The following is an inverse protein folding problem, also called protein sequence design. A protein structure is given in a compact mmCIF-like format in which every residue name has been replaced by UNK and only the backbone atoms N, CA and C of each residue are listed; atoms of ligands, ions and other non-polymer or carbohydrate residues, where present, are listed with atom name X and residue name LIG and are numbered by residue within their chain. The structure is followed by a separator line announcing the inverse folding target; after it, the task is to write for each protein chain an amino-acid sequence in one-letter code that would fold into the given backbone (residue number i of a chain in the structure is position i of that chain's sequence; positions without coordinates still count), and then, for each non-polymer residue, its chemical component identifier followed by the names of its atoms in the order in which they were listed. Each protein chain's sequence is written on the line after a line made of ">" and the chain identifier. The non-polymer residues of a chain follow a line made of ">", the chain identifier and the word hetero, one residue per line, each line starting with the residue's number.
data_IF_937086397798
#
_entry.id   IF_937086397798
#
_cell.length_a   1.000
_cell.length_b   1.000
_cell.length_c   1.000
_cell.angle_alpha   90.00
_cell.angle_beta   90.00
_cell.angle_gamma   90.00
#
_symmetry.space_group_name_H-M   'P 1'
#
loop_
_entity.id
_entity.type
_entity.pdbx_description
1 polymer ?
#
# COMPACT_ATOMS: atom_id res chain seq x y z
N UNK A 1 13.11 -1.66 -56.27
CA UNK A 1 11.91 -3.12 -55.58
C UNK A 1 13.33 -3.28 -54.16
N UNK A 2 14.51 -3.10 -54.75
CA UNK A 2 15.13 -3.84 -53.52
C UNK A 2 15.16 -3.16 -52.53
N UNK A 3 15.09 -1.62 -52.24
CA UNK A 3 15.48 -0.32 -51.06
C UNK A 3 14.39 -0.76 -50.63
N UNK A 4 12.99 -0.99 -50.82
CA UNK A 4 11.97 -0.57 -50.15
C UNK A 4 11.44 -1.81 -49.00
N UNK A 5 12.06 -2.75 -49.38
CA UNK A 5 12.26 -4.72 -48.58
C UNK A 5 13.32 -4.11 -47.76
N UNK A 6 14.29 -3.94 -48.10
CA UNK A 6 15.14 -3.64 -46.88
C UNK A 6 15.16 -2.43 -45.83
N UNK A 7 14.11 -1.39 -46.30
CA UNK A 7 13.31 -0.22 -45.06
C UNK A 7 11.96 -1.01 -44.32
N UNK A 8 11.62 -1.73 -44.86
CA UNK A 8 10.58 -2.47 -43.93
C UNK A 8 10.85 -3.91 -43.23
N UNK A 9 11.91 -4.30 -43.59
CA UNK A 9 12.42 -5.53 -42.57
C UNK A 9 13.46 -4.83 -41.17
N UNK A 10 14.02 -3.78 -41.91
CA UNK A 10 14.51 -2.59 -40.65
C UNK A 10 13.61 -1.80 -39.83
N UNK A 11 12.31 -1.90 -40.05
CA UNK A 11 11.28 -1.06 -39.05
C UNK A 11 10.61 -2.35 -38.36
N UNK A 12 10.57 -3.64 -39.22
CA UNK A 12 9.80 -5.03 -38.63
C UNK A 12 11.07 -5.56 -37.05
N UNK A 13 12.34 -5.60 -37.44
CA UNK A 13 13.28 -5.69 -36.63
C UNK A 13 13.49 -5.00 -35.49
N UNK A 14 13.35 -3.44 -35.15
CA UNK A 14 13.45 -2.79 -34.28
C UNK A 14 12.09 -2.38 -33.51
N UNK A 15 10.87 -2.73 -34.22
CA UNK A 15 9.53 -3.15 -33.40
C UNK A 15 9.77 -4.18 -32.32
N UNK A 16 10.22 -5.20 -33.23
CA UNK A 16 10.40 -6.77 -32.07
C UNK A 16 11.17 -6.14 -30.69
N UNK A 17 12.18 -5.74 -30.76
CA UNK A 17 13.99 -5.79 -30.17
C UNK A 17 12.92 -4.27 -29.15
N UNK A 18 12.15 -3.37 -29.35
CA UNK A 18 11.73 -2.37 -28.61
C UNK A 18 10.44 -3.20 -27.56
N UNK A 19 9.44 -4.02 -28.63
CA UNK A 19 9.09 -4.70 -27.79
C UNK A 19 8.54 -5.57 -26.81
N UNK A 20 10.22 -6.30 -26.78
CA UNK A 20 10.78 -7.44 -25.82
C UNK A 20 10.91 -6.26 -24.26
N UNK A 21 11.76 -5.45 -24.75
CA UNK A 21 11.93 -4.74 -23.18
C UNK A 21 10.59 -4.14 -22.69
N UNK A 22 9.82 -4.07 -23.30
CA UNK A 22 8.10 -3.42 -22.98
C UNK A 22 7.13 -4.71 -22.75
N UNK A 23 7.86 -6.19 -22.67
CA UNK A 23 6.69 -7.28 -22.44
C UNK A 23 7.13 -7.29 -20.67
N UNK A 24 6.11 -8.49 -19.81
CA UNK A 24 6.60 -8.73 -18.35
C UNK A 24 7.19 -9.98 -18.76
N UNK A 25 7.72 -10.23 -17.38
CA UNK A 25 9.08 -11.48 -17.63
C UNK A 25 10.30 -11.02 -18.15
N UNK A 26 10.26 -9.91 -18.99
CA UNK A 26 11.48 -9.86 -19.55
C UNK A 26 12.42 -9.23 -18.71
N UNK A 27 13.93 -9.76 -18.87
CA UNK A 27 15.30 -9.74 -18.10
C UNK A 27 16.17 -9.28 -18.75
N UNK A 28 16.06 -8.15 -18.01
CA UNK A 28 17.12 -6.83 -18.32
C UNK A 28 18.52 -7.55 -18.20
N UNK A 29 19.27 -8.05 -19.41
CA UNK A 29 20.68 -8.27 -18.68
C UNK A 29 21.26 -7.32 -19.22
N UNK A 30 21.20 -6.25 -19.96
CA UNK A 30 22.17 -5.30 -20.43
C UNK A 30 22.27 -4.33 -19.44
N UNK A 31 21.30 -4.18 -18.33
CA UNK A 31 21.31 -2.60 -17.38
C UNK A 31 21.62 -3.40 -16.27
N UNK A 32 21.94 -5.17 -15.76
CA UNK A 32 22.60 -5.60 -15.04
C UNK A 32 23.96 -5.31 -14.52
N UNK A 33 24.78 -5.18 -13.74
CA UNK A 33 25.76 -4.60 -13.21
C UNK A 33 27.12 -5.68 -14.13
N UNK A 34 27.64 -5.12 -15.09
CA UNK A 34 28.54 -6.11 -15.82
C UNK A 34 28.33 -6.32 -16.84
N UNK A 35 26.64 -6.02 -17.31
CA UNK A 35 25.86 -5.93 -18.95
C UNK A 35 26.47 -4.75 -19.52
N UNK A 36 26.66 -4.82 -20.76
CA UNK A 36 27.22 -3.71 -21.94
C UNK A 36 26.27 -2.22 -21.51
N UNK A 37 25.35 -1.75 -20.84
CA UNK A 37 24.83 -0.87 -20.50
C UNK A 37 25.15 -0.14 -19.04
N UNK A 38 25.81 -0.94 -17.82
CA UNK A 38 26.26 -0.25 -16.98
C UNK A 38 26.80 0.91 -16.53
N UNK A 39 26.34 1.24 -16.45
CA UNK A 39 26.49 3.06 -16.56
C UNK A 39 28.41 3.21 -15.23
N UNK A 40 28.61 2.22 -14.55
CA UNK A 40 29.55 2.08 -13.52
C UNK A 40 30.61 1.18 -14.53
N UNK A 41 30.59 0.57 -15.49
CA UNK A 41 31.37 0.15 -16.55
C UNK A 41 32.13 -1.04 -15.39
N UNK A 42 31.43 -1.58 -14.32
CA UNK A 42 32.03 -2.40 -13.80
C UNK A 42 31.80 -3.88 -14.61
N UNK A 43 33.27 -4.72 -14.15
CA UNK A 43 33.87 -6.01 -14.74
C UNK A 43 32.97 -7.25 -14.69
N UNK A 44 32.54 -7.70 -14.76
CA UNK A 44 31.95 -8.73 -14.91
C UNK A 44 32.51 -9.98 -14.11
N UNK A 45 32.75 -9.60 -12.83
CA UNK A 45 33.89 -10.48 -11.59
C UNK A 45 32.97 -10.85 -10.61
N UNK A 46 33.35 -11.85 -9.78
CA UNK A 46 32.76 -12.38 -8.75
C UNK A 46 32.79 -11.52 -7.53
N UNK A 47 33.91 -10.31 -7.58
CA UNK A 47 34.37 -9.67 -5.90
C UNK A 47 34.33 -8.63 -6.49
N UNK A 48 32.70 -7.49 -6.54
CA UNK A 48 33.02 -5.90 -5.85
C UNK A 48 31.87 -5.99 -4.96
N UNK A 49 32.49 -5.05 -4.11
CA UNK A 49 31.16 -4.57 -2.63
C UNK A 49 31.43 -3.06 -3.20
N UNK A 50 30.05 -2.50 -3.19
CA UNK A 50 29.80 -0.97 -3.10
C UNK A 50 28.95 -0.55 -1.60
N UNK A 51 30.00 -0.28 -0.97
CA UNK A 51 29.53 0.02 0.94
C UNK A 51 29.37 1.06 0.83
N UNK A 52 28.07 1.94 0.36
CA UNK A 52 27.30 3.15 0.56
C UNK A 52 26.77 3.54 2.00
N UNK A 53 26.35 4.71 1.96
CA UNK A 53 25.35 4.31 3.13
C UNK A 53 23.94 3.85 3.64
N UNK A 54 23.03 3.64 2.25
CA UNK A 54 22.19 3.11 2.06
C UNK A 54 22.09 1.02 2.32
N UNK A 55 22.73 0.66 2.57
CA UNK A 55 23.44 -0.64 3.70
C UNK A 55 23.55 -0.39 4.84
N UNK A 56 22.18 -0.78 5.73
CA UNK A 56 22.32 -1.07 7.08
C UNK A 56 23.07 -2.13 7.67
N UNK A 57 23.85 -2.67 6.75
CA UNK A 57 24.83 -4.44 7.27
C UNK A 57 23.78 -5.62 7.94
N UNK A 58 22.54 -4.94 8.15
CA UNK A 58 21.50 -6.28 8.47
C UNK A 58 20.26 -6.76 7.37
N UNK A 59 20.01 -5.54 6.72
CA UNK A 59 19.36 -5.66 5.57
C UNK A 59 19.90 -6.42 4.50
N UNK A 60 21.09 -6.14 4.31
CA UNK A 60 21.49 -6.31 3.20
C UNK A 60 22.69 -7.69 3.21
N UNK A 61 22.29 -8.70 4.08
CA UNK A 61 23.09 -9.86 4.11
C UNK A 61 21.76 -11.01 4.13
N UNK A 62 21.49 -11.00 2.84
CA UNK A 62 20.57 -12.17 2.23
C UNK A 62 21.42 -13.34 2.68
N UNK A 63 20.77 -14.21 3.61
CA UNK A 63 21.54 -15.45 3.78
C UNK A 63 22.39 -16.02 2.42
N UNK A 64 23.17 -15.83 2.87
CA UNK A 64 24.67 -16.54 1.60
C UNK A 64 25.18 -18.06 2.57
N UNK A 65 24.46 -19.00 1.43
CA UNK A 65 24.96 -20.28 1.85
C UNK A 65 26.88 -20.24 1.16
N UNK A 66 27.41 -20.92 1.73
CA UNK A 66 29.09 -20.83 0.62
C UNK A 66 29.18 -21.29 -0.76
N UNK A 67 27.95 -21.48 -1.51
CA UNK A 67 27.87 -21.31 -2.70
C UNK A 67 27.34 -20.29 -3.81
N UNK A 68 26.87 -19.38 -2.58
CA UNK A 68 26.59 -17.99 -3.50
C UNK A 68 27.57 -16.69 -3.57
N UNK A 69 28.58 -16.42 -5.04
CA UNK A 69 29.47 -15.47 -5.03
C UNK A 69 28.60 -14.39 -5.60
N UNK A 70 28.79 -14.15 -4.89
CA UNK A 70 27.99 -12.18 -5.32
C UNK A 70 27.35 -11.49 -4.65
N UNK A 71 28.16 -10.17 -3.59
CA UNK A 71 27.27 -9.42 -2.91
C UNK A 71 26.77 -8.46 -4.26
N UNK A 72 25.43 -8.41 -3.85
CA UNK A 72 24.71 -7.37 -5.19
C UNK A 72 24.62 -6.04 -5.12
N UNK A 73 24.47 -5.64 -6.04
CA UNK A 73 25.10 -3.96 -6.15
C UNK A 73 23.27 -3.35 -5.24
N UNK A 74 23.37 -2.80 -4.38
CA UNK A 74 22.01 -2.37 -4.30
C UNK A 74 21.63 -1.16 -5.56
N UNK A 75 20.50 -1.93 -5.84
CA UNK A 75 19.69 -0.73 -6.85
C UNK A 75 18.53 -0.30 -6.24
N UNK A 76 18.29 -0.99 -5.09
CA UNK A 76 17.14 -0.03 -3.85
C UNK A 76 15.99 0.82 -3.91
N UNK A 77 14.69 1.04 -4.41
CA UNK A 77 14.24 2.73 -4.08
C UNK A 77 14.00 2.12 -3.33
N UNK A 78 14.27 3.63 -2.82
CA UNK A 78 13.59 4.13 -0.85
C UNK A 78 12.67 5.36 -1.65
N UNK A 79 11.32 4.50 -0.71
CA UNK A 79 10.50 5.61 -0.72
C UNK A 79 10.52 6.98 0.11
N UNK A 80 9.87 7.67 -0.55
CA UNK A 80 10.60 9.31 0.46
C UNK A 80 9.82 9.10 1.63
N UNK A 81 10.15 9.03 2.44
CA UNK A 81 10.22 8.80 3.75
C UNK A 81 10.60 10.12 4.91
N UNK A 82 11.07 11.46 4.35
CA UNK A 82 12.16 12.21 4.25
C UNK A 82 10.69 13.28 5.72
N UNK A 83 10.22 13.33 4.88
CA UNK A 83 8.97 14.99 5.47
C UNK A 83 8.10 14.24 6.11
N UNK A 84 7.99 13.45 7.22
CA UNK A 84 6.95 12.60 8.07
C UNK A 84 5.49 13.76 8.78
N UNK A 85 6.01 15.21 8.56
CA UNK A 85 5.03 16.14 9.41
C UNK A 85 4.18 15.94 7.76
N UNK A 86 4.54 16.43 6.78
CA UNK A 86 3.67 16.86 5.52
C UNK A 86 3.36 15.40 5.44
N UNK A 87 3.52 14.29 5.57
CA UNK A 87 2.91 13.21 5.44
C UNK A 87 1.36 12.89 6.21
N UNK A 88 1.59 13.46 7.52
CA UNK A 88 0.80 13.58 8.42
C UNK A 88 -0.33 14.76 7.78
N UNK A 89 0.06 15.75 7.68
CA UNK A 89 -0.70 17.12 7.15
C UNK A 89 -1.68 16.73 5.73
N UNK A 90 -1.03 16.28 4.81
CA UNK A 90 -1.57 15.98 3.53
C UNK A 90 -2.70 15.02 3.90
N UNK A 91 -2.51 14.06 4.27
CA UNK A 91 -3.38 13.14 5.10
C UNK A 91 -5.05 13.72 5.86
N UNK A 92 -4.40 14.42 6.58
CA UNK A 92 -5.32 15.20 7.56
C UNK A 92 -6.11 16.00 6.46
N UNK A 93 -5.40 16.79 5.77
CA UNK A 93 -6.12 17.86 4.75
C UNK A 93 -7.45 16.80 3.56
N UNK A 94 -6.42 15.54 3.41
CA UNK A 94 -7.37 14.62 2.46
C UNK A 94 -8.28 14.17 3.34
N UNK A 95 -8.49 13.28 4.32
CA UNK A 95 -9.53 13.17 5.18
C UNK A 95 -10.73 14.11 4.91
N UNK A 96 -10.24 15.73 5.80
CA UNK A 96 -11.02 16.26 5.81
C UNK A 96 -12.04 16.99 4.38
N UNK A 97 -11.24 16.79 3.32
CA UNK A 97 -11.56 17.08 2.50
C UNK A 97 -12.98 16.07 1.71
N UNK A 98 -12.28 14.63 2.49
CA UNK A 98 -13.51 13.62 1.90
C UNK A 98 -14.45 13.66 2.69
N UNK A 99 -14.22 14.42 4.05
CA UNK A 99 -15.79 14.48 4.88
C UNK A 99 -15.16 12.93 6.16
N UNK A 100 -14.37 12.60 5.89
CA UNK A 100 -13.47 11.04 6.80
C UNK A 100 -12.37 11.96 7.91
N UNK A 101 -13.39 11.51 9.43
CA UNK A 101 -12.12 12.00 10.05
C UNK A 101 -10.68 11.53 10.27
N UNK A 102 -9.59 11.77 11.00
CA UNK A 102 -8.24 11.06 10.87
C UNK A 102 -8.24 10.02 12.05
N UNK A 103 -7.23 9.00 11.81
CA UNK A 103 -7.16 7.62 12.13
C UNK A 103 -6.70 7.95 13.64
N UNK A 104 -7.31 7.56 14.54
CA UNK A 104 -7.42 7.24 15.97
C UNK A 104 -8.61 8.73 16.65
N UNK A 105 -9.23 9.28 15.78
CA UNK A 105 -10.52 10.55 15.64
C UNK A 105 -11.35 9.50 16.99
N UNK A 106 -11.59 9.88 17.77
CA UNK A 106 -12.98 9.44 18.66
C UNK A 106 -14.01 10.01 17.74
N UNK A 107 -14.86 8.93 18.50
CA UNK A 107 -16.64 8.62 17.32
C UNK A 107 -17.18 10.26 17.07
N UNK A 108 -17.16 11.07 18.01
CA UNK A 108 -17.88 12.60 18.07
C UNK A 108 -17.25 13.13 16.41
N UNK A 109 -15.96 13.03 16.57
CA UNK A 109 -15.22 13.99 14.97
C UNK A 109 -15.28 12.69 14.33
N UNK A 110 -16.00 11.23 14.19
CA UNK A 110 -15.95 10.51 12.86
C UNK A 110 -17.30 11.29 12.57
N UNK A 111 -18.08 11.10 13.42
CA UNK A 111 -19.91 11.69 13.14
C UNK A 111 -19.91 13.24 12.74
N UNK A 112 -18.97 14.06 13.24
CA UNK A 112 -18.85 15.41 12.83
C UNK A 112 -18.64 15.32 11.21
N UNK A 113 -17.76 14.51 10.86
CA UNK A 113 -16.92 13.86 9.90
C UNK A 113 -18.08 13.94 8.62
N UNK A 114 -18.67 12.65 8.96
CA UNK A 114 -19.81 12.32 7.84
C UNK A 114 -21.01 13.17 8.04
N UNK A 115 -21.62 13.72 9.20
CA UNK A 115 -22.77 14.54 9.13
C UNK A 115 -22.27 16.23 7.85
N UNK A 116 -20.44 16.35 7.55
CA UNK A 116 -20.08 17.54 6.99
C UNK A 116 -20.51 17.05 5.58
N UNK A 117 -20.83 16.02 5.25
CA UNK A 117 -20.91 15.64 3.63
C UNK A 117 -22.71 15.11 3.65
N UNK A 118 -22.99 14.02 4.21
CA UNK A 118 -24.63 13.81 4.58
C UNK A 118 -25.65 15.43 4.78
N UNK A 119 -24.98 15.71 5.24
CA UNK A 119 -25.44 17.40 4.99
C UNK A 119 -26.45 17.88 4.03
N UNK A 120 -25.19 17.71 2.63
CA UNK A 120 -25.43 18.48 1.74
C UNK A 120 -26.29 17.47 0.77
N UNK A 121 -27.54 18.64 0.36
CA UNK A 121 -28.41 18.23 -0.22
C UNK A 121 -27.80 17.37 -1.66
N UNK A 122 -28.49 16.13 -1.75
CA UNK A 122 -28.09 15.14 -2.80
C UNK A 122 -26.14 14.85 -2.57
N UNK A 123 -26.22 14.84 -1.47
CA UNK A 123 -24.29 14.55 -1.52
C UNK A 123 -24.19 13.15 -2.11
N UNK A 124 -24.60 11.95 -2.56
CA UNK A 124 -24.15 10.69 -3.29
C UNK A 124 -24.06 11.41 -5.12
N UNK A 125 -24.46 12.57 -5.42
CA UNK A 125 -24.47 13.03 -6.35
C UNK A 125 -22.52 14.37 -6.02
N UNK A 126 -21.98 14.15 -5.52
CA UNK A 126 -20.89 15.15 -5.45
C UNK A 126 -20.31 14.05 -6.15
N UNK A 127 -18.48 14.76 -6.97
CA UNK A 127 -17.74 13.49 -7.12
C UNK A 127 -16.99 12.87 -6.54
N UNK A 128 -17.18 11.87 -6.49
CA UNK A 128 -16.13 11.02 -5.32
C UNK A 128 -14.41 11.38 -5.59
N UNK A 129 -14.31 11.25 -4.30
CA UNK A 129 -12.81 11.62 -3.67
C UNK A 129 -12.07 10.37 -5.14
N UNK A 130 -11.00 10.94 -5.41
CA UNK A 130 -10.07 10.00 -6.20
C UNK A 130 -8.82 10.78 -5.88
N UNK A 131 -7.26 10.04 -5.86
CA UNK A 131 -5.76 10.43 -5.81
C UNK A 131 -5.43 9.56 -6.35
N UNK A 132 -4.32 9.72 -7.51
CA UNK A 132 -3.47 9.04 -7.83
C UNK A 132 -1.79 9.14 -7.06
N UNK A 133 -1.32 8.02 -6.95
CA UNK A 133 -0.17 8.25 -5.95
C UNK A 133 1.62 7.29 -6.49
N UNK A 134 1.89 7.09 -6.29
CA UNK A 134 3.30 6.47 -7.01
C UNK A 134 3.45 5.51 -5.86
N UNK A 135 3.80 3.87 -5.90
CA UNK A 135 3.99 2.98 -5.50
C UNK A 135 5.73 2.84 -6.15
N UNK A 136 6.48 2.97 -5.27
CA UNK A 136 8.19 2.19 -5.27
C UNK A 136 8.05 1.05 -5.00
N UNK A 137 8.80 0.12 -5.71
CA UNK A 137 9.39 -1.32 -5.65
C UNK A 137 10.85 -1.07 -4.24
N UNK A 138 10.08 -0.79 -2.80
CA UNK A 138 10.99 -0.14 -2.15
C UNK A 138 10.26 -1.26 -0.76
N UNK A 139 11.52 -1.44 0.03
CA UNK A 139 11.07 -1.98 1.31
C UNK A 139 10.04 -0.88 2.20
N UNK A 140 10.22 0.58 2.02
CA UNK A 140 9.81 1.32 2.71
C UNK A 140 8.39 1.23 2.43
N UNK A 141 7.07 1.47 2.75
CA UNK A 141 5.92 1.81 2.25
C UNK A 141 5.55 3.19 2.18
N UNK A 142 4.82 3.49 1.00
CA UNK A 142 4.41 4.35 0.41
C UNK A 142 2.80 4.80 0.70
N UNK A 143 3.19 6.02 1.33
CA UNK A 143 2.01 6.65 1.55
C UNK A 143 1.03 7.20 0.65
N UNK A 144 -0.51 6.99 0.66
CA UNK A 144 -1.31 7.04 -0.15
C UNK A 144 -1.75 8.81 -0.37
N UNK A 145 -1.73 9.63 0.88
CA UNK A 145 -2.15 10.33 2.04
C UNK A 145 -3.86 10.52 1.05
N UNK A 146 -4.47 9.09 1.28
CA UNK A 146 -6.00 9.24 0.87
C UNK A 146 -6.45 8.43 2.02
N UNK A 147 -7.60 8.88 2.36
CA UNK A 147 -8.34 8.71 3.48
C UNK A 147 -9.61 7.42 3.45
N UNK A 148 -9.53 6.25 4.15
CA UNK A 148 -10.32 5.36 4.05
C UNK A 148 -11.09 5.28 5.17
N UNK A 149 -12.38 5.15 5.13
CA UNK A 149 -13.42 5.24 6.04
C UNK A 149 -14.15 3.91 5.91
N UNK A 150 -14.11 3.07 7.68
CA UNK A 150 -14.86 1.95 7.63
C UNK A 150 -16.14 2.01 7.28
N UNK A 151 -16.99 0.69 6.83
CA UNK A 151 -18.20 0.79 6.13
C UNK A 151 -18.75 1.39 4.46
N UNK A 152 -17.43 2.15 4.14
CA UNK A 152 -17.74 2.30 2.56
C UNK A 152 -16.52 1.68 2.21
N UNK A 153 -17.22 1.63 0.40
CA UNK A 153 -16.74 0.81 -0.65
C UNK A 153 -15.46 1.75 -1.40
N UNK A 154 -14.36 1.02 -1.28
CA UNK A 154 -13.33 2.21 -2.53
C UNK A 154 -13.00 0.78 -3.65
N UNK A 155 -12.33 1.46 -4.52
CA UNK A 155 -11.65 0.93 -5.73
C UNK A 155 -10.24 1.45 -5.71
N UNK A 156 -9.54 0.35 -5.86
CA UNK A 156 -8.30 0.90 -6.35
C UNK A 156 -7.54 -0.12 -7.90
N UNK A 157 -7.04 1.00 -8.31
CA UNK A 157 -6.68 0.40 -9.77
C UNK A 157 -5.15 1.12 -10.09
N UNK A 158 -4.19 -0.12 -11.05
CA UNK A 158 -3.20 0.56 -11.52
C UNK A 158 -3.57 1.05 -12.99
N UNK A 159 -2.95 2.36 -13.24
CA UNK A 159 -3.10 2.42 -15.04
C UNK A 159 -2.43 1.61 -15.70
N UNK A 160 -2.99 1.22 -16.93
CA UNK A 160 -2.10 0.33 -17.83
C UNK A 160 -1.64 -0.52 -17.37
N UNK A 161 -1.90 -1.55 -16.37
CA UNK A 161 -1.63 -3.07 -16.23
C UNK A 161 -2.36 -3.98 -17.10
N UNK A 162 -2.94 -4.01 -18.19
CA UNK A 162 -3.84 -4.42 -19.16
C UNK A 162 -3.40 -4.71 -20.51
N UNK A 163 -2.65 -5.73 -20.43
CA UNK A 163 -2.16 -5.82 -21.76
C UNK A 163 -1.40 -5.07 -22.44
N UNK A 164 -0.41 -4.79 -22.62
CA UNK A 164 0.75 -4.49 -24.28
C UNK A 164 1.07 -2.76 -23.68
N UNK A 165 2.82 -2.73 -23.48
CA UNK A 165 2.89 -1.40 -23.50
C UNK A 165 2.62 -0.28 -22.38
N UNK A 166 2.37 -1.25 -21.31
CA UNK A 166 3.07 0.28 -20.21
C UNK A 166 3.94 0.54 -19.65
N UNK A 167 4.72 1.21 -19.59
CA UNK A 167 5.94 2.00 -18.82
C UNK A 167 5.78 1.86 -17.13
N UNK A 168 4.51 1.47 -16.79
CA UNK A 168 4.65 1.13 -15.05
C UNK A 168 4.91 0.07 -15.07
N UNK A 169 6.19 -0.52 -14.34
CA UNK A 169 6.95 -1.75 -13.96
C UNK A 169 7.49 -1.81 -12.79
N UNK A 170 7.20 -2.90 -12.25
CA UNK A 170 8.69 -3.03 -11.29
C UNK A 170 9.53 -3.92 -11.70
N UNK A 171 11.00 -3.98 -10.92
CA UNK A 171 12.01 -5.18 -11.46
C UNK A 171 12.05 -5.61 -10.30
N UNK A 172 12.06 -7.02 -9.89
CA UNK A 172 13.03 -7.69 -9.28
C UNK A 172 13.74 -8.35 -9.69
N UNK A 173 15.23 -8.03 -8.85
CA UNK A 173 15.93 -9.05 -9.54
C UNK A 173 16.53 -9.24 -11.14
N UNK A 174 15.80 -8.38 -11.82
CA UNK A 174 16.26 -8.15 -12.89
C UNK A 174 15.22 -8.36 -13.87
N UNK A 175 13.84 -9.04 -13.64
CA UNK A 175 12.82 -10.04 -13.81
C UNK A 175 11.71 -7.96 -13.76
N UNK A 176 11.26 -8.08 -14.89
CA UNK A 176 9.95 -7.15 -15.04
C UNK A 176 8.88 -7.25 -14.68
N UNK A 177 8.18 -6.77 -14.02
CA UNK A 177 6.56 -6.87 -13.04
C UNK A 177 5.77 -6.16 -13.31
N UNK A 178 4.35 -6.86 -13.87
CA UNK A 178 3.47 -5.31 -13.49
C UNK A 178 2.94 -5.52 -11.93
N UNK A 179 1.32 -5.14 -11.83
CA UNK A 179 1.00 -4.80 -10.11
C UNK A 179 0.51 -6.39 -9.94
N UNK A 180 0.19 -7.23 -10.79
CA UNK A 180 -0.26 -8.42 -10.64
C UNK A 180 0.98 -9.58 -10.02
N UNK A 181 2.21 -8.87 -9.97
CA UNK A 181 3.19 -9.45 -9.55
C UNK A 181 3.05 -10.94 -10.19
N UNK A 182 3.92 -11.70 -9.50
CA UNK A 182 4.18 -13.53 -10.08
C UNK A 182 4.49 -14.33 -9.47
N UNK A 183 3.96 -15.47 -9.97
CA UNK A 183 3.85 -17.27 -9.06
C UNK A 183 5.17 -17.33 -9.08
N UNK A 184 5.19 -18.06 -8.05
CA UNK A 184 6.90 -18.97 -7.64
C UNK A 184 6.20 -20.23 -6.95
N UNK A 185 6.51 -21.59 -7.52
CA UNK A 185 6.47 -22.78 -7.19
C UNK A 185 8.20 -23.57 -6.92
N UNK A 186 8.71 -24.20 -5.92
CA UNK A 186 9.93 -25.21 -5.69
C UNK A 186 9.05 -26.30 -6.58
N UNK A 187 10.49 -26.33 -7.89
CA UNK A 187 10.87 -27.28 -8.86
C UNK A 187 11.56 -28.18 -7.81
N UNK A 188 11.45 -29.80 -7.69
CA UNK A 188 11.88 -30.67 -7.14
C UNK A 188 13.27 -30.84 -8.02
N UNK A 189 13.02 -30.98 -9.15
CA UNK A 189 14.13 -31.60 -9.88
C UNK A 189 14.99 -30.43 -10.53
N UNK A 190 14.96 -29.34 -10.36
CA UNK A 190 15.72 -28.40 -10.21
C UNK A 190 16.73 -28.50 -8.90
N UNK A 191 15.77 -28.50 -7.77
CA UNK A 191 16.10 -28.41 -6.47
C UNK A 191 16.31 -26.57 -6.40
N UNK A 192 15.21 -25.39 -7.05
CA UNK A 192 15.05 -24.70 -6.71
C UNK A 192 13.79 -23.76 -6.91
N UNK A 193 13.28 -22.96 -6.63
CA UNK A 193 12.36 -22.17 -6.70
C UNK A 193 12.75 -21.51 -8.24
N UNK A 194 11.22 -21.58 -9.15
CA UNK A 194 11.18 -20.72 -10.07
C UNK A 194 9.89 -19.88 -10.11
N UNK A 195 10.34 -18.68 -10.94
CA UNK A 195 9.77 -17.85 -10.86
C UNK A 195 9.69 -17.46 -12.49
N UNK A 196 8.52 -16.48 -13.26
CA UNK A 196 8.73 -16.46 -14.57
C UNK A 196 9.75 -17.70 -15.43
N UNK A 197 9.41 -18.55 -14.99
CA UNK A 197 10.18 -19.71 -15.77
C UNK A 197 11.61 -20.10 -15.33
N UNK A 198 12.42 -19.11 -14.35
CA UNK A 198 13.54 -19.15 -14.53
C UNK A 198 14.29 -19.64 -12.54
N UNK A 199 14.90 -20.31 -12.39
CA UNK A 199 15.09 -20.90 -11.39
C UNK A 199 16.06 -19.34 -10.52
N UNK A 200 15.26 -19.33 -9.74
CA UNK A 200 15.63 -18.16 -8.41
C UNK A 200 15.64 -18.42 -7.30
N UNK A 201 17.38 -18.67 -6.47
CA UNK A 201 17.57 -19.13 -5.17
C UNK A 201 16.64 -18.12 -4.49
N UNK A 202 17.01 -17.07 -4.57
CA UNK A 202 16.04 -16.00 -3.39
C UNK A 202 14.51 -16.03 -3.00
N UNK A 203 13.77 -16.54 -3.98
CA UNK A 203 12.31 -17.38 -3.71
C UNK A 203 12.17 -18.01 -2.78
N UNK A 204 12.88 -18.42 -2.20
CA UNK A 204 12.65 -19.18 -0.59
C UNK A 204 12.79 -18.25 0.28
N UNK A 205 12.82 -17.27 0.40
CA UNK A 205 12.48 -16.20 0.99
C UNK A 205 10.88 -16.24 1.46
N UNK A 206 10.21 -15.62 2.62
CA UNK A 206 8.45 -15.77 2.97
C UNK A 206 8.44 -14.05 2.48
N UNK A 207 7.61 -13.89 1.63
CA UNK A 207 6.86 -12.68 1.17
C UNK A 207 6.08 -11.80 1.95
N UNK A 208 6.23 -10.42 2.45
CA UNK A 208 5.50 -9.64 3.24
C UNK A 208 4.63 -10.36 3.74
N UNK A 209 3.32 -10.33 2.15
CA UNK A 209 1.99 -10.81 2.36
C UNK A 209 2.35 -12.29 1.94
N UNK A 210 2.28 -13.26 2.89
CA UNK A 210 2.19 -14.74 2.10
C UNK A 210 1.09 -15.28 1.08
N UNK A 211 -0.06 -14.48 0.74
CA UNK A 211 -1.02 -15.08 0.19
C UNK A 211 -1.27 -14.11 -1.12
N UNK A 212 -0.55 -13.09 -1.35
CA UNK A 212 -0.35 -12.50 -2.75
C UNK A 212 0.61 -12.98 -3.37
N UNK A 213 1.29 -12.68 -4.31
CA UNK A 213 2.11 -12.98 -5.91
C UNK A 213 3.18 -12.15 -5.21
N UNK A 214 4.83 -12.70 -5.68
CA UNK A 214 5.41 -11.65 -5.59
C UNK A 214 5.57 -10.90 -6.49
N UNK A 215 5.74 -9.38 -5.78
CA UNK A 215 5.68 -8.05 -6.34
C UNK A 215 4.85 -7.41 -6.62
N UNK A 216 3.59 -8.36 -6.24
CA UNK A 216 2.40 -7.77 -6.57
C UNK A 216 1.88 -6.58 -5.42
N UNK A 217 0.62 -6.10 -6.33
CA UNK A 217 0.56 -4.44 -5.78
C UNK A 217 -0.05 -5.06 -4.12
N UNK A 218 0.22 -4.69 -3.16
CA UNK A 218 -0.46 -4.43 -1.74
C UNK A 218 -0.97 -3.26 -1.03
N UNK A 219 -1.32 -3.32 -0.48
CA UNK A 219 -2.22 -2.29 0.14
C UNK A 219 -2.86 -2.64 1.86
N UNK A 220 -2.26 -1.44 2.45
CA UNK A 220 -3.00 -1.38 4.38
C UNK A 220 -3.54 -0.32 4.23
N UNK A 221 -4.65 -0.66 5.65
CA UNK A 221 -4.87 0.86 6.10
C UNK A 221 -5.17 1.60 7.49
N UNK A 222 -4.38 2.00 7.68
CA UNK A 222 -3.70 2.58 8.60
C UNK A 222 -3.23 4.07 9.10
N UNK A 223 -2.16 3.94 10.21
CA UNK A 223 -1.43 5.22 10.01
C UNK A 223 0.18 5.39 9.62
N UNK A 224 0.67 5.58 8.70
CA UNK A 224 1.52 6.27 7.90
C UNK A 224 2.50 6.76 8.97
N UNK A 225 2.43 7.67 9.86
CA UNK A 225 3.05 8.52 11.01
C UNK A 225 2.30 8.50 12.34
N UNK A 226 2.93 8.14 13.30
CA UNK A 226 2.28 8.72 14.76
C UNK A 226 3.33 9.84 15.09
N UNK A 227 2.83 10.12 16.41
CA UNK A 227 3.66 10.98 16.90
C UNK A 227 4.19 10.18 18.39
N UNK A 228 5.20 10.70 18.44
CA UNK A 228 5.93 9.80 19.35
C UNK A 228 5.23 10.14 21.22
N UNK A 229 4.48 11.20 21.47
CA UNK A 229 3.83 11.24 22.42
C UNK A 229 2.32 11.74 21.62
N UNK A 230 1.37 11.95 23.06
CA UNK A 230 -0.16 12.54 22.82
C UNK A 230 0.41 14.03 22.24
N UNK A 231 -0.24 14.72 21.24
CA UNK A 231 0.08 16.25 20.77
C UNK A 231 -1.16 16.57 20.83
N UNK A 232 -0.62 18.16 21.69
CA UNK A 232 -1.93 19.33 21.99
C UNK A 232 -1.98 19.56 20.25
N UNK A 233 -3.50 19.36 20.07
CA UNK A 233 -4.16 19.75 18.37
C UNK A 233 -3.20 21.46 18.12
N UNK A 234 -2.84 21.84 17.00
CA UNK A 234 -2.10 23.15 16.85
C UNK A 234 -0.35 22.88 16.84
N UNK A 235 -0.04 21.97 18.01
CA UNK A 235 1.93 21.92 18.29
C UNK A 235 2.49 20.88 17.39
N UNK A 236 1.76 20.23 16.11
CA UNK A 236 1.91 19.43 15.19
C UNK A 236 3.06 19.22 14.91
N UNK A 237 3.84 20.16 14.47
CA UNK A 237 5.06 20.70 13.89
C UNK A 237 6.21 20.80 14.62
N UNK A 238 5.79 20.60 15.94
CA UNK A 238 7.15 20.92 16.43
C UNK A 238 7.51 19.61 17.51
N UNK A 239 6.90 18.19 16.53
CA UNK A 239 6.84 17.01 17.57
C UNK A 239 7.90 16.20 16.49
N UNK A 240 8.18 14.72 17.33
CA UNK A 240 9.13 14.10 16.39
C UNK A 240 8.15 13.04 16.23
N UNK A 241 7.96 12.86 14.89
CA UNK A 241 7.31 11.67 14.25
C UNK A 241 7.25 10.23 14.06
N UNK A 242 7.15 9.44 14.71
CA UNK A 242 7.62 7.89 14.21
C UNK A 242 7.78 7.49 13.18
N UNK A 243 8.69 6.54 13.21
CA UNK A 243 8.08 5.72 11.56
C UNK A 243 6.82 5.23 11.97
N UNK A 244 6.48 4.67 10.33
CA UNK A 244 4.99 3.57 10.70
C UNK A 244 5.76 2.21 11.12
N UNK A 245 4.53 1.50 11.98
CA UNK A 245 5.00 0.30 12.49
C UNK A 245 4.18 -0.47 11.73
N UNK A 246 4.83 -1.45 11.23
CA UNK A 246 4.25 -2.09 10.08
C UNK A 246 3.61 -4.09 11.05
N UNK A 247 4.10 -4.06 12.29
CA UNK A 247 3.14 -4.76 12.90
C UNK A 247 1.24 -4.35 12.96
N UNK A 248 1.48 -2.96 13.63
CA UNK A 248 -0.40 -2.41 13.42
C UNK A 248 -1.06 -2.42 12.02
N UNK A 249 0.05 -2.93 11.04
CA UNK A 249 -0.81 -3.01 9.53
C UNK A 249 -0.62 -4.43 9.29
N UNK A 250 -0.33 -5.23 9.92
CA UNK A 250 -0.93 -6.64 9.53
C UNK A 250 -2.06 -7.44 9.31
N UNK A 251 -3.00 -6.54 10.41
CA UNK A 251 -4.18 -6.89 10.41
C UNK A 251 -5.28 -6.61 9.08
N UNK A 252 -4.56 -5.50 8.45
CA UNK A 252 -5.24 -4.62 7.36
C UNK A 252 -4.79 -5.05 6.24
N UNK A 253 -3.62 -5.54 5.91
CA UNK A 253 -2.80 -5.36 4.57
C UNK A 253 -4.30 -6.43 3.74
N UNK A 254 -4.11 -6.39 2.45
CA UNK A 254 -5.07 -7.11 1.50
C UNK A 254 -4.26 -6.53 -0.14
N UNK A 255 -4.36 -7.63 -1.21
CA UNK A 255 -3.74 -8.10 -1.53
C UNK A 255 -4.61 -7.13 -3.10
N UNK A 256 -4.06 -6.37 -4.05
CA UNK A 256 -4.66 -5.51 -5.07
C UNK A 256 -4.40 -6.17 -6.20
N UNK A 257 -3.48 -6.44 -6.70
CA UNK A 257 -3.14 -7.08 -7.94
C UNK A 257 -3.59 -5.22 -8.86
N UNK A 258 -4.09 -5.57 -10.12
CA UNK A 258 -3.97 -4.69 -11.10
C UNK A 258 -5.53 -3.73 -10.67
N UNK A 259 -6.29 -4.49 -9.82
CA UNK A 259 -7.56 -3.75 -9.75
C UNK A 259 -8.34 -4.39 -8.37
N UNK A 260 -9.09 -3.39 -7.07
CA UNK A 260 -10.03 -4.19 -6.64
C UNK A 260 -10.80 -3.13 -5.98
N UNK A 261 -12.06 -4.02 -5.83
CA UNK A 261 -13.08 -3.19 -5.55
C UNK A 261 -13.11 -3.98 -3.93
N UNK A 262 -13.45 -3.04 -2.83
CA UNK A 262 -13.63 -3.68 -1.36
C UNK A 262 -14.50 -2.86 -0.39
N UNK A 263 -14.70 -3.18 0.67
CA UNK A 263 -15.52 -2.14 1.75
C UNK A 263 -14.88 -2.59 2.93
N UNK A 264 -14.48 -1.43 3.21
CA UNK A 264 -13.42 -0.90 4.22
C UNK A 264 -13.95 -1.43 5.77
N UNK A 265 -12.91 -2.15 6.06
CA UNK A 265 -13.49 -2.85 7.61
C UNK A 265 -12.56 -2.20 8.35
N UNK A 266 -11.61 -1.09 8.29
CA UNK A 266 -10.97 -0.24 9.42
C UNK A 266 -10.72 1.02 8.66
N UNK A 267 -10.70 2.01 9.20
CA UNK A 267 -10.66 3.87 8.82
C UNK A 267 -8.92 3.90 9.34
N UNK A 268 -8.71 4.48 8.39
CA UNK A 268 -6.89 5.14 8.02
C UNK A 268 -6.56 5.67 6.57
N UNK A 269 -5.42 6.07 6.29
CA UNK A 269 -5.04 6.10 5.25
C UNK A 269 -4.28 5.23 5.05
N UNK A 270 -4.50 4.93 3.50
CA UNK A 270 -4.29 3.94 2.27
C UNK A 270 -2.61 3.87 2.08
N UNK A 271 -1.96 2.83 2.29
CA UNK A 271 -0.38 2.75 2.42
C UNK A 271 -0.37 1.49 1.84
N UNK A 272 0.33 2.03 0.63
CA UNK A 272 0.74 0.40 -0.54
C UNK A 272 2.48 0.19 -0.61
N UNK A 273 2.34 -0.95 -0.99
CA UNK A 273 4.30 -1.37 -1.25
C UNK A 273 3.79 -2.61 -2.42
N UNK A 274 5.09 -2.98 -2.99
CA UNK A 274 5.18 -4.15 -3.86
C UNK A 274 5.46 -5.31 -3.11
N UNK A 275 5.06 -6.25 -2.80
CA UNK A 275 5.03 -7.31 -2.31
C UNK A 275 6.38 -8.61 -2.27
N UNK A 276 7.48 -8.16 -1.36
CA UNK A 276 8.50 -8.88 -1.74
C UNK A 276 9.23 -9.01 -0.29
N UNK A 277 10.09 -9.87 -0.26
CA UNK A 277 10.53 -10.92 1.10
C UNK A 277 11.17 -9.09 1.76
N UNK A 278 11.32 -8.99 2.77
CA UNK A 278 11.89 -7.78 3.52
C UNK A 278 13.16 -7.71 3.20
N UNK A 279 14.43 -8.84 3.05
CA UNK A 279 15.63 -8.95 3.04
C UNK A 279 15.98 -8.86 1.43
N UNK A 280 14.67 -8.68 0.56
CA UNK A 280 15.34 -8.67 -0.90
C UNK A 280 15.02 -7.41 -1.59
N UNK A 281 14.45 -6.39 -1.02
CA UNK A 281 13.95 -4.73 -2.08
C UNK A 281 15.57 -4.54 -2.16
N UNK A 282 16.48 -5.00 -2.24
CA UNK A 282 18.07 -4.12 -2.65
C UNK A 282 17.88 -4.16 -4.02
N UNK A 283 17.68 -5.34 -4.79
CA UNK A 283 17.88 -5.32 -6.21
C UNK A 283 16.29 -4.66 -6.62
N UNK A 284 15.25 -4.03 -6.03
CA UNK A 284 13.88 -3.52 -6.61
C UNK A 284 13.85 -1.85 -6.73
N UNK A 285 13.66 -2.29 -8.51
CA UNK A 285 13.79 -0.66 -8.70
C UNK A 285 12.27 -0.28 -9.35
N UNK A 286 11.83 0.81 -9.94
CA UNK A 286 10.39 0.98 -11.13
C UNK A 286 9.82 1.67 -9.77
N UNK A 287 8.03 2.34 -10.57
CA UNK A 287 7.32 2.30 -9.64
C UNK A 287 6.03 2.01 -10.72
N UNK A 288 5.29 2.17 -9.96
CA UNK A 288 3.58 2.42 -10.68
C UNK A 288 2.82 3.74 -9.77
N UNK A 289 1.98 3.53 -10.58
CA UNK A 289 1.03 4.73 -10.38
C UNK A 289 -0.46 3.91 -10.13
N UNK A 290 -1.15 4.29 -8.53
CA UNK A 290 -2.28 3.59 -8.22
C UNK A 290 -2.84 4.68 -8.10
N UNK A 291 -3.93 4.67 -8.24
CA UNK A 291 -5.22 5.40 -8.21
C UNK A 291 -6.31 4.93 -7.03
N UNK A 292 -6.88 5.69 -6.26
CA UNK A 292 -7.70 4.84 -5.15
C UNK A 292 -9.07 6.35 -5.11
N UNK A 293 -10.21 5.05 -5.23
CA UNK A 293 -11.54 6.44 -5.77
C UNK A 293 -12.28 6.06 -5.06
N UNK A 294 -13.23 6.74 -4.24
CA UNK A 294 -14.57 6.19 -3.04
C UNK A 294 -15.61 5.94 -4.09
N UNK A 295 -15.84 4.92 -3.73
CA UNK A 295 -17.47 4.59 -4.59
C UNK A 295 -18.42 4.67 -4.23
N UNK A 296 -18.68 3.98 -2.54
CA UNK A 296 -19.46 4.70 -1.52
C UNK A 296 -19.58 5.46 -0.98
N UNK A 297 -21.05 6.59 -0.31
CA UNK A 297 -21.03 7.83 0.31
C UNK A 297 -21.98 6.91 1.62
N UNK A 298 -21.47 7.52 2.96
CA UNK A 298 -22.19 7.20 3.97
C UNK A 298 -23.27 7.27 3.90
N UNK A 299 -24.09 6.38 4.13
CA UNK A 299 -25.70 6.19 4.73
C UNK A 299 -26.00 7.88 5.42
N UNK A 300 -27.19 7.97 4.91
CA UNK A 300 -28.00 9.57 5.50
C UNK A 300 -28.56 9.52 6.73
N UNK A 301 -29.42 8.14 7.34
CA UNK A 301 -29.41 7.93 8.17
C UNK A 301 -28.61 8.34 9.88
N UNK A 302 -29.68 8.80 10.63
CA UNK A 302 -28.92 9.88 11.51
C UNK A 302 -28.58 9.02 12.89
N UNK A 303 -29.41 7.96 13.11
CA UNK A 303 -29.25 7.42 14.23
C UNK A 303 -28.04 6.63 14.70
N UNK A 304 -26.93 6.14 13.84
CA UNK A 304 -25.77 5.82 14.34
C UNK A 304 -24.94 5.96 15.20
N UNK A 305 -24.63 7.14 15.35
CA UNK A 305 -23.70 7.97 16.50
C UNK A 305 -24.74 8.44 17.62
N UNK A 306 -25.83 8.95 17.21
CA UNK A 306 -27.02 9.07 18.44
C UNK A 306 -27.03 7.85 19.22
N UNK A 307 -27.41 6.98 18.78
CA UNK A 307 -27.18 5.29 19.35
C UNK A 307 -26.40 5.06 20.47
N UNK A 308 -24.76 5.37 19.68
CA UNK A 308 -23.88 5.18 20.36
C UNK A 308 -23.72 6.00 21.73
N UNK A 309 -24.05 7.50 21.93
CA UNK A 309 -24.44 8.17 22.88
C UNK A 309 -25.00 8.06 23.52
N UNK A 310 -26.42 6.70 23.33
CA UNK A 310 -26.97 6.53 24.56
C UNK A 310 -26.41 5.26 25.25
N UNK A 311 -26.83 5.62 26.79
CA UNK A 311 -26.26 4.58 27.33
C UNK A 311 -26.73 2.92 26.88
N UNK A 312 -26.01 1.59 27.29
CA UNK A 312 -26.14 0.57 26.91
C UNK A 312 -27.67 0.50 27.94
N UNK A 313 -28.32 -0.35 27.12
CA UNK A 313 -29.60 -0.47 27.68
C UNK A 313 -29.41 -1.77 28.97
N UNK A 314 -28.50 -2.18 28.97
CA UNK A 314 -28.21 -2.96 29.91
C UNK A 314 -27.31 -2.59 31.16
N UNK A 315 -27.38 -1.22 31.06
CA UNK A 315 -26.33 -0.43 31.99
C UNK A 315 -27.73 -0.60 33.22
N UNK A 316 -27.25 -0.35 34.93
CA UNK A 316 -27.96 -0.29 35.77
C UNK A 316 -29.28 1.29 35.68
N UNK A 317 -28.19 2.11 35.66
CA UNK A 317 -29.06 3.28 35.32
C UNK A 317 -30.16 3.23 34.49
N UNK A 318 -30.15 2.42 32.95
CA UNK A 318 -31.21 2.79 32.28
C UNK A 318 -32.05 1.65 32.86
N UNK A 319 -31.90 0.54 33.04
CA UNK A 319 -32.66 -0.54 33.92
C UNK A 319 -33.31 0.30 35.04
N UNK A 320 -32.94 0.59 35.60
CA UNK A 320 -33.68 1.11 36.73
C UNK A 320 -34.71 2.20 36.28
N UNK A 321 -34.64 2.88 35.72
CA UNK A 321 -35.18 4.61 35.26
C UNK A 321 -35.95 3.84 34.12
N UNK A 322 -35.56 2.97 33.44
CA UNK A 322 -36.75 2.17 32.57
C UNK A 322 -37.45 0.99 33.07
N UNK A 323 -37.48 1.04 34.31
CA UNK A 323 -38.09 -0.39 34.96
C UNK A 323 -37.55 -1.66 34.16
N UNK A 324 -36.74 -2.09 33.67
CA UNK A 324 -36.58 -3.14 32.84
C UNK A 324 -37.62 -3.01 31.62
N UNK A 325 -37.85 -2.33 31.26
CA UNK A 325 -38.50 -1.92 29.48
C UNK A 325 -37.16 -1.16 28.70
N UNK A 326 -36.94 -1.69 27.58
CA UNK A 326 -36.34 -1.28 26.43
C UNK A 326 -36.98 -0.16 25.98
N UNK A 327 -38.27 0.12 25.98
CA UNK A 327 -39.20 1.44 25.08
C UNK A 327 -40.09 1.99 26.42
N UNK A 328 -38.46 1.93 27.57
CA UNK A 328 -38.59 3.20 28.89
C UNK A 328 -39.01 4.33 28.47
N UNK A 329 -38.78 5.36 29.18
CA UNK A 329 -38.73 6.87 29.09
C UNK A 329 -37.14 7.61 28.88
N UNK A 330 -35.87 6.71 28.99
CA UNK A 330 -35.04 6.97 28.54
C UNK A 330 -34.70 6.30 27.47
N UNK A 331 -34.09 6.69 26.69
CA UNK A 331 -33.54 6.43 25.67
C UNK A 331 -32.39 5.62 25.68
N UNK A 332 -32.11 4.04 24.60
CA UNK A 332 -30.56 3.57 25.42
C UNK A 332 -30.51 2.61 24.42
N UNK A 333 -29.39 1.94 24.12
CA UNK A 333 -28.35 1.44 23.13
C UNK A 333 -28.43 0.01 23.04
N UNK A 334 -29.22 -0.94 22.31
CA UNK A 334 -29.59 -2.04 22.74
C UNK A 334 -28.00 -3.02 22.28
N UNK A 335 -26.87 -1.89 21.40
CA UNK A 335 -25.92 -2.66 20.84
C UNK A 335 -24.79 -2.12 21.64
N UNK A 336 -25.18 -1.16 22.97
CA UNK A 336 -23.76 -0.76 23.29
C UNK A 336 -23.50 -1.73 24.18
N UNK A 337 -22.37 -2.05 24.30
CA UNK A 337 -21.36 -3.23 25.05
C UNK A 337 -21.35 -1.99 27.17
N UNK A 338 -21.56 -2.98 27.85
CA UNK A 338 -22.01 -2.66 29.31
C UNK A 338 -20.45 -1.60 29.56
N UNK A 339 -20.66 -0.66 29.83
CA UNK A 339 -19.81 0.31 30.66
C UNK A 339 -20.59 1.57 30.73
N UNK A 340 -22.02 1.70 30.41
CA UNK A 340 -22.59 2.98 30.44
C UNK A 340 -22.12 3.83 31.57
N UNK A 341 -21.42 4.98 31.41
CA UNK A 341 -21.42 6.14 32.23
C UNK A 341 -21.80 7.40 30.95
N UNK A 342 -22.49 8.42 31.68
CA UNK A 342 -22.60 9.62 30.85
C UNK A 342 -21.49 10.57 30.59
N UNK A 343 -21.44 11.07 29.74
CA UNK A 343 -20.19 11.74 29.20
C UNK A 343 -20.49 13.28 30.06
N UNK A 344 -21.11 13.45 30.54
CA UNK A 344 -21.45 14.46 31.88
C UNK A 344 -20.87 13.97 33.19
N UNK A 345 -20.28 12.92 33.61
CA UNK A 345 -19.93 12.51 34.92
C UNK A 345 -18.35 11.97 34.45
#
# INVERSE_FOLDING_TARGET
>A
MNLLIVLFLGVLLDLTRSDILFSEGFYDYENLPGGENDPLNRPNTPFSTGTNRFADGFTSTGAFDTSSPRFPVYKGAVANVSDRYLRYTEYVKSAAEQGISPYGAGDRIREEARLKITNIPNYENIPAPKKTFPVLAAIKWNPSDFAIQEGETYNISVFGSDSGYSSQFWYDGGLRVNSEGYSSYFDSISNCYVGMGRCRPYLKKKRRLASANWMSLSCAIGQFVRPLVEVKPGDEAQYRWMPLDESTLQETIFDVGSHVQFRATYTGQLICFANDAHSQYWNNYGQIEVTAVRVSWPPSNITQYQESLLPSCDSAQVVYANRGSIDGPIKCNPNGGGAGWKLAD
#
